data_IF_292576316218
#
_entry.id   IF_292576316218
#
_cell.length_a   1.000
_cell.length_b   1.000
_cell.length_c   1.000
_cell.angle_alpha   90.00
_cell.angle_beta   90.00
_cell.angle_gamma   90.00
#
_symmetry.space_group_name_H-M   'P 1'
#
loop_
_entity.id
_entity.type
_entity.pdbx_description
1 polymer ?
#
# COMPACT_ATOMS: atom_id res chain seq x y z
N UNK A 1 6.53 -6.56 -8.40
CA UNK A 1 5.71 -5.43 -8.61
C UNK A 1 5.32 -4.78 -7.18
N UNK A 2 5.17 -3.74 -7.12
CA UNK A 2 5.21 -3.26 -6.12
C UNK A 2 3.51 -2.39 -5.86
N UNK A 3 2.99 -2.88 -4.84
CA UNK A 3 1.63 -2.01 -4.48
C UNK A 3 1.77 -1.01 -3.97
N UNK A 4 0.86 0.02 -3.90
CA UNK A 4 0.79 1.22 -3.67
C UNK A 4 -0.40 1.34 -3.01
N UNK A 5 -0.93 2.46 -1.86
CA UNK A 5 -2.42 3.13 -1.40
C UNK A 5 -2.47 4.73 -1.28
N UNK A 6 -2.89 5.22 -0.95
CA UNK A 6 -2.84 6.94 -0.75
C UNK A 6 -2.97 6.50 0.87
N UNK A 7 -2.29 7.78 0.97
CA UNK A 7 -2.12 7.52 2.58
C UNK A 7 -3.01 7.87 3.72
N UNK A 8 -4.38 8.39 3.07
CA UNK A 8 -5.93 8.28 3.50
C UNK A 8 -6.29 6.73 3.47
N UNK A 9 -6.37 6.31 2.60
CA UNK A 9 -6.78 4.63 2.51
C UNK A 9 -5.83 3.81 3.36
N UNK A 10 -5.08 3.67 3.54
CA UNK A 10 -4.10 3.39 4.74
C UNK A 10 -4.01 3.89 6.10
N UNK A 11 -4.23 4.67 6.22
CA UNK A 11 -4.68 5.76 7.48
C UNK A 11 -6.22 4.50 8.04
N UNK A 12 -6.88 4.88 6.86
CA UNK A 12 -8.42 3.85 7.06
C UNK A 12 -8.49 3.16 7.71
N UNK A 13 -7.72 1.83 6.74
CA UNK A 13 -7.24 0.35 6.86
C UNK A 13 -6.99 0.16 8.74
N UNK A 14 -6.20 1.06 8.97
CA UNK A 14 -4.81 0.97 9.66
C UNK A 14 -5.89 1.67 11.15
N UNK A 15 -6.97 2.20 10.85
CA UNK A 15 -8.06 2.58 12.23
C UNK A 15 -8.89 1.64 12.29
N UNK A 16 -9.63 1.06 11.18
CA UNK A 16 -10.51 0.25 11.58
C UNK A 16 -9.83 -1.15 12.05
N UNK A 17 -8.50 -1.38 11.69
CA UNK A 17 -7.81 -2.58 12.78
C UNK A 17 -8.07 -2.31 13.63
N UNK A 18 -7.61 -1.07 14.20
CA UNK A 18 -7.23 -1.06 15.50
C UNK A 18 -8.78 -0.76 16.64
N UNK A 19 -10.04 -0.43 15.61
CA UNK A 19 -11.07 -0.28 16.24
C UNK A 19 -11.57 -1.76 16.58
N UNK A 20 -11.33 -2.87 15.48
CA UNK A 20 -11.29 -4.48 15.55
C UNK A 20 -10.41 -5.21 16.52
N UNK A 21 -9.26 -4.91 16.93
CA UNK A 21 -8.68 -5.10 17.95
C UNK A 21 -8.39 -4.53 19.61
N UNK A 22 -8.99 -5.02 20.28
CA UNK A 22 -9.44 -4.22 20.93
C UNK A 22 -8.43 -4.09 22.50
N UNK A 23 -7.38 -4.97 22.18
CA UNK A 23 -6.33 -5.16 23.21
C UNK A 23 -5.22 -5.09 23.23
N UNK A 24 -4.79 -4.23 21.89
CA UNK A 24 -3.06 -3.50 21.35
C UNK A 24 -3.07 -1.97 21.85
N UNK A 25 -2.13 -1.97 22.77
CA UNK A 25 -1.48 -0.41 22.69
C UNK A 25 -1.38 -0.08 20.98
N UNK A 26 -1.72 0.57 20.54
CA UNK A 26 -1.35 1.34 18.84
C UNK A 26 -0.29 2.70 19.33
N UNK A 27 0.69 2.33 18.14
CA UNK A 27 1.41 3.88 18.63
C UNK A 27 0.72 4.71 17.73
N UNK A 28 0.84 5.80 18.16
CA UNK A 28 0.05 7.37 17.59
C UNK A 28 0.27 7.03 16.13
N UNK A 29 1.62 7.16 15.61
CA UNK A 29 2.15 7.31 14.76
C UNK A 29 1.72 6.21 13.62
N UNK A 30 1.07 4.66 14.04
CA UNK A 30 0.39 3.72 12.89
C UNK A 30 -0.84 4.33 11.99
N UNK A 31 -1.38 5.36 12.56
CA UNK A 31 -2.61 6.12 12.17
C UNK A 31 -2.49 7.38 10.91
N UNK A 32 -1.06 8.15 11.65
CA UNK A 32 -0.64 9.51 11.15
C UNK A 32 -0.23 9.24 9.73
N UNK A 33 -0.70 10.39 9.12
CA UNK A 33 -0.49 10.71 7.76
C UNK A 33 0.51 11.04 7.31
N UNK A 34 1.27 11.57 8.33
CA UNK A 34 3.34 12.13 7.98
C UNK A 34 3.83 11.32 7.76
N UNK A 35 3.91 10.07 9.19
CA UNK A 35 4.29 8.91 9.13
C UNK A 35 4.18 7.66 7.80
N UNK A 36 2.83 8.08 7.59
CA UNK A 36 2.27 7.15 6.48
C UNK A 36 3.06 7.35 5.18
N UNK A 37 3.00 8.79 5.26
CA UNK A 37 3.71 9.16 3.66
C UNK A 37 5.49 8.77 4.02
N UNK A 38 6.00 9.27 4.85
CA UNK A 38 7.19 8.42 4.55
C UNK A 38 7.66 7.55 4.08
N UNK A 39 6.61 6.55 5.07
CA UNK A 39 6.60 4.97 4.74
C UNK A 39 6.85 4.72 2.80
N UNK A 40 5.71 5.45 2.64
CA UNK A 40 5.18 5.71 1.43
C UNK A 40 6.03 5.72 0.30
N UNK A 41 7.01 7.14 0.82
CA UNK A 41 8.23 7.46 -0.55
C UNK A 41 9.25 6.17 -0.61
N UNK A 42 9.30 6.08 1.16
CA UNK A 42 10.30 4.79 1.26
C UNK A 42 10.12 3.45 0.02
N UNK A 43 8.78 3.30 0.29
CA UNK A 43 8.71 2.43 -0.89
C UNK A 43 8.45 2.05 -2.16
N UNK A 44 8.43 3.91 -2.71
CA UNK A 44 8.59 3.99 -3.95
C UNK A 44 9.68 4.23 -4.32
N UNK A 45 10.86 4.77 -3.42
CA UNK A 45 12.32 4.65 -3.92
C UNK A 45 12.61 3.39 -3.80
N UNK A 46 12.62 2.66 -3.36
CA UNK A 46 12.75 0.75 -3.17
C UNK A 46 12.16 0.40 -4.58
N UNK A 47 11.04 0.87 -5.01
CA UNK A 47 10.64 0.18 -6.26
C UNK A 47 10.89 0.49 -7.60
N UNK A 48 11.50 1.85 -7.31
CA UNK A 48 11.88 2.62 -8.52
C UNK A 48 13.80 1.94 -8.77
N UNK A 49 14.51 1.99 -7.40
CA UNK A 49 15.67 1.37 -7.47
C UNK A 49 15.95 0.02 -7.63
N UNK A 50 14.55 -1.06 -7.80
CA UNK A 50 14.95 -2.13 -8.25
C UNK A 50 13.93 -2.37 -9.86
N UNK A 51 13.67 -1.46 -10.06
CA UNK A 51 12.87 -1.63 -11.25
C UNK A 51 11.67 -2.25 -11.37
N UNK A 52 11.00 -2.07 -10.22
CA UNK A 52 9.40 -2.72 -9.95
C UNK A 52 8.53 -2.09 -10.78
N UNK A 53 7.67 -2.26 -11.24
CA UNK A 53 6.55 -2.14 -11.71
C UNK A 53 5.46 -1.68 -10.43
N UNK A 54 4.92 -0.74 -10.82
CA UNK A 54 4.47 0.12 -8.88
C UNK A 54 2.84 0.06 -9.80
N UNK A 55 1.67 -0.85 -8.95
CA UNK A 55 0.77 -0.44 -8.70
C UNK A 55 -0.17 0.19 -8.00
N UNK A 56 -0.78 1.18 -8.12
CA UNK A 56 -2.09 2.27 -7.62
C UNK A 56 -3.28 1.00 -6.94
N UNK A 57 -3.51 0.62 -5.63
CA UNK A 57 -4.81 -0.21 -5.42
C UNK A 57 -5.51 0.55 -4.38
N UNK A 58 -5.63 1.82 -4.83
CA UNK A 58 -6.19 2.31 -3.41
C UNK A 58 -8.14 2.49 -3.56
N UNK A 59 -8.33 2.49 -5.25
CA UNK A 59 -9.53 2.51 -5.80
C UNK A 59 -10.05 1.13 -6.24
N UNK A 60 -9.11 0.02 -6.31
CA UNK A 60 -9.14 -1.38 -7.12
C UNK A 60 -9.71 -1.93 -6.59
N UNK A 61 -10.28 -3.54 -6.82
CA UNK A 61 -11.25 -4.30 -6.35
C UNK A 61 -9.51 -5.57 -5.98
N UNK A 62 -9.55 -6.11 -5.63
CA UNK A 62 -8.75 -7.40 -5.33
C UNK A 62 -8.53 -8.30 -6.81
N UNK A 63 -9.62 -8.54 -7.49
CA UNK A 63 -9.56 -9.20 -8.89
C UNK A 63 -9.15 -8.08 -10.08
N UNK A 64 -9.22 -7.12 -10.40
CA UNK A 64 -8.72 -6.08 -11.00
C UNK A 64 -6.73 -5.90 -10.32
N UNK A 65 -6.58 -6.02 -8.85
CA UNK A 65 -5.36 -5.88 -8.92
C UNK A 65 -4.73 -7.20 -9.24
N UNK A 66 -5.33 -8.68 -9.02
CA UNK A 66 -4.76 -9.37 -9.45
C UNK A 66 -4.49 -9.86 -11.18
N UNK A 67 -5.19 -9.30 -11.85
CA UNK A 67 -5.35 -8.99 -13.46
C UNK A 67 -4.56 -8.14 -14.17
N UNK A 68 -4.19 -6.76 -13.11
CA UNK A 68 -3.25 -6.10 -13.65
C UNK A 68 -1.81 -6.70 -13.25
N UNK A 69 -1.63 -7.68 -11.97
CA UNK A 69 -0.20 -8.26 -12.10
C UNK A 69 0.14 -9.25 -13.16
N UNK A 70 -0.63 -9.93 -13.58
CA UNK A 70 -0.87 -11.15 -14.69
C UNK A 70 -0.44 -10.52 -15.69
N UNK A 71 -1.01 -9.51 -16.24
CA UNK A 71 -0.85 -8.04 -17.57
C UNK A 71 0.63 -7.99 -17.58
N UNK A 72 1.26 -7.45 -16.41
CA UNK A 72 2.58 -7.01 -16.06
C UNK A 72 3.56 -8.64 -16.66
N UNK A 73 3.65 -10.07 -16.13
CA UNK A 73 3.89 -10.82 -16.21
C UNK A 73 4.50 -11.18 -17.94
N UNK A 74 2.90 -10.61 -18.95
CA UNK A 74 2.42 -10.71 -20.19
C UNK A 74 3.50 -9.57 -20.80
N UNK A 75 3.70 -9.14 -20.20
CA UNK A 75 4.68 -8.17 -21.36
C UNK A 75 6.63 -7.74 -20.73
N UNK A 76 6.87 -9.05 -20.69
CA UNK A 76 8.18 -9.05 -20.51
C UNK A 76 8.53 -10.16 -21.72
N UNK A 77 8.64 -9.07 -22.99
CA UNK A 77 9.23 -9.89 -23.87
C UNK A 77 10.35 -9.17 -24.48
#
# INVERSE_FOLDING_TARGET
VGLIATAERISHVRQNRILGNSAAFVPTDYVDRAAINEELAYARQLCTKHGWPMIDVSRRSIEETAAAIVALRGKTR
#
